data_IF_240473873764
#
_entry.id   IF_240473873764
#
_cell.length_a   1.000
_cell.length_b   1.000
_cell.length_c   1.000
_cell.angle_alpha   90.00
_cell.angle_beta   90.00
_cell.angle_gamma   90.00
#
_symmetry.space_group_name_H-M   'P 1'
#
loop_
_entity.id
_entity.type
_entity.pdbx_description
1 polymer ?
#
# COMPACT_ATOMS: atom_id res chain seq x y z
N UNK A 1 33.80 14.46 1.51
CA UNK A 1 32.32 13.79 1.43
C UNK A 1 31.99 12.17 0.82
N UNK A 2 32.62 11.37 1.47
CA UNK A 2 32.32 9.97 1.02
C UNK A 2 30.47 9.93 -0.30
N UNK A 3 30.29 9.57 -1.14
CA UNK A 3 29.04 9.64 -1.53
C UNK A 3 28.62 7.52 -1.51
N UNK A 4 28.04 7.81 -0.35
CA UNK A 4 27.37 6.89 0.68
C UNK A 4 26.49 6.02 -0.32
N UNK A 5 26.37 4.75 -1.09
CA UNK A 5 26.11 3.99 -2.02
C UNK A 5 25.33 3.86 -0.65
N UNK A 6 23.85 3.39 -1.24
CA UNK A 6 22.52 2.44 -0.42
C UNK A 6 23.07 1.10 -0.64
N UNK A 7 22.95 0.09 -0.17
CA UNK A 7 22.94 -1.36 0.49
C UNK A 7 21.43 -1.56 0.29
N UNK A 8 21.55 -2.38 -0.61
CA UNK A 8 19.79 -2.84 -0.98
C UNK A 8 20.12 -4.75 -0.32
N UNK A 9 19.43 -5.21 1.02
CA UNK A 9 19.04 -6.35 1.27
C UNK A 9 17.90 -7.01 0.68
N UNK A 10 17.76 -7.17 -0.14
CA UNK A 10 16.53 -8.25 -1.29
C UNK A 10 16.34 -9.47 -0.53
N UNK A 11 14.86 -9.98 -0.34
CA UNK A 11 13.99 -10.91 0.43
C UNK A 11 14.59 -11.41 1.97
N UNK A 12 14.89 -9.96 2.38
CA UNK A 12 15.15 -10.10 3.70
C UNK A 12 13.90 -9.69 4.49
N UNK A 13 14.01 -10.34 6.04
CA UNK A 13 12.70 -9.99 6.94
C UNK A 13 13.40 -9.55 7.83
N UNK A 14 12.79 -8.06 8.63
CA UNK A 14 13.94 -7.82 10.00
C UNK A 14 12.81 -8.43 11.03
N UNK A 15 13.92 -9.06 11.53
CA UNK A 15 13.24 -9.92 13.19
C UNK A 15 13.65 -10.11 14.30
N UNK A 16 14.44 -8.75 14.31
CA UNK A 16 14.67 -8.30 15.61
C UNK A 16 15.13 -6.88 15.56
N UNK A 17 15.00 -5.75 16.18
CA UNK A 17 15.64 -4.40 16.64
C UNK A 17 16.26 -4.43 17.73
N UNK A 18 17.45 -3.87 18.43
CA UNK A 18 17.78 -3.83 19.56
C UNK A 18 18.31 -2.47 19.57
N UNK A 19 17.87 -2.08 21.03
CA UNK A 19 18.44 -0.19 21.19
C UNK A 19 19.37 -0.28 21.89
N UNK A 20 20.19 0.48 21.66
CA UNK A 20 21.80 1.44 22.37
C UNK A 20 21.72 2.66 21.98
N UNK A 21 23.33 2.60 22.24
CA UNK A 21 23.72 3.98 21.75
C UNK A 21 23.81 4.17 19.81
N UNK A 22 23.44 3.36 19.02
CA UNK A 22 23.04 2.81 18.10
C UNK A 22 22.03 1.26 17.74
N UNK A 23 21.10 2.05 16.95
CA UNK A 23 19.91 0.60 16.61
C UNK A 23 21.00 -0.68 15.82
N UNK A 24 20.86 -2.11 16.45
CA UNK A 24 21.22 -3.06 16.30
C UNK A 24 20.10 -3.96 15.14
N UNK A 25 20.13 -3.99 13.90
CA UNK A 25 18.59 -4.41 13.24
C UNK A 25 18.78 -6.09 12.59
N UNK A 26 18.67 -6.74 13.13
CA UNK A 26 19.14 -8.22 12.60
C UNK A 26 17.59 -8.69 11.36
N UNK A 27 18.72 -9.12 10.31
CA UNK A 27 17.90 -9.18 9.28
C UNK A 27 17.84 -10.84 8.98
N UNK A 28 17.02 -11.12 8.55
CA UNK A 28 16.74 -12.57 8.18
C UNK A 28 16.12 -12.90 6.41
N UNK A 29 17.49 -13.36 6.02
CA UNK A 29 17.13 -13.99 4.93
C UNK A 29 16.56 -15.40 4.32
N UNK A 30 15.93 -15.80 3.20
CA UNK A 30 15.80 -16.81 3.04
C UNK A 30 16.69 -17.85 2.91
N UNK A 31 16.25 -19.38 3.50
CA UNK A 31 17.23 -20.07 4.17
C UNK A 31 18.06 -20.06 5.86
N UNK A 32 17.63 -18.58 6.63
CA UNK A 32 17.41 -18.91 7.77
C UNK A 32 18.95 -17.84 8.07
N UNK A 33 19.75 -17.60 7.32
CA UNK A 33 21.02 -17.03 7.96
C UNK A 33 20.61 -15.44 7.98
N UNK A 34 21.18 -14.96 9.11
CA UNK A 34 20.62 -13.98 10.00
C UNK A 34 22.06 -12.80 9.60
N UNK A 35 21.89 -11.29 9.61
CA UNK A 35 22.70 -10.49 9.82
C UNK A 35 22.68 -9.36 10.31
N UNK A 36 23.10 -8.87 10.95
CA UNK A 36 22.91 -7.42 11.62
C UNK A 36 23.49 -6.16 11.07
N UNK A 37 22.66 -5.17 11.03
CA UNK A 37 22.69 -3.94 10.22
C UNK A 37 22.86 -2.61 11.41
N UNK A 38 23.79 -2.21 11.72
CA UNK A 38 23.52 -0.90 12.66
C UNK A 38 23.31 0.07 11.71
N UNK A 39 22.18 0.58 12.61
CA UNK A 39 21.41 2.44 12.14
C UNK A 39 21.25 3.08 13.12
N UNK A 40 21.27 4.34 13.01
CA UNK A 40 21.13 5.71 13.55
C UNK A 40 19.52 5.48 13.68
N UNK A 41 18.92 5.77 12.59
CA UNK A 41 17.63 5.80 12.09
C UNK A 41 17.29 4.69 11.37
N UNK A 42 15.92 3.73 11.71
CA UNK A 42 14.48 3.42 10.97
C UNK A 42 13.41 3.83 10.17
N UNK A 43 13.29 3.81 9.31
CA UNK A 43 11.95 4.77 8.19
C UNK A 43 11.21 3.47 8.15
N UNK A 44 9.96 3.22 8.57
CA UNK A 44 9.15 1.92 8.48
C UNK A 44 8.26 2.72 7.26
N UNK A 45 8.69 1.88 6.00
CA UNK A 45 7.78 1.98 5.05
C UNK A 45 7.13 0.80 4.41
N UNK A 46 6.45 -0.04 5.16
CA UNK A 46 6.24 -1.21 5.00
C UNK A 46 4.53 -1.39 4.61
N UNK A 47 4.07 -0.31 4.35
CA UNK A 47 2.87 -0.57 4.19
C UNK A 47 1.88 0.14 5.43
N UNK A 48 0.47 -0.16 5.42
CA UNK A 48 -0.56 -0.09 7.02
C UNK A 48 -0.81 -1.63 6.72
N UNK A 49 -1.86 -1.67 8.42
CA UNK A 49 -3.04 -2.78 8.37
C UNK A 49 -4.08 -2.42 8.58
N UNK A 50 -5.33 -2.33 8.41
CA UNK A 50 -6.63 -2.07 9.39
C UNK A 50 -6.52 -2.55 10.92
N UNK A 51 -6.58 -1.53 12.07
CA UNK A 51 -6.85 -2.05 13.02
C UNK A 51 -8.39 -2.33 13.69
N UNK A 52 -8.67 -3.56 12.94
CA UNK A 52 -10.39 -3.98 13.37
C UNK A 52 -10.12 -4.39 14.80
N UNK A 53 -9.26 -4.83 15.47
CA UNK A 53 -9.65 -5.57 17.06
C UNK A 53 -11.09 -5.26 17.49
N UNK A 54 -11.12 -3.62 17.86
CA UNK A 54 -12.36 -3.10 18.29
C UNK A 54 -13.85 -3.58 17.67
N UNK A 55 -13.52 -4.31 16.48
CA UNK A 55 -15.02 -5.72 15.96
C UNK A 55 -14.67 -6.68 16.21
N UNK A 56 -14.65 -7.51 16.87
CA UNK A 56 -14.25 -8.53 16.95
C UNK A 56 -15.48 -9.67 17.20
N UNK A 57 -16.74 -8.62 17.96
CA UNK A 57 -17.70 -9.01 18.28
C UNK A 57 -18.61 -9.03 16.75
N UNK A 58 -18.15 -8.63 16.09
CA UNK A 58 -19.18 -7.81 14.62
C UNK A 58 -18.76 -9.35 13.57
N UNK A 59 -19.80 -9.72 12.86
CA UNK A 59 -19.44 -10.57 11.79
C UNK A 59 -18.65 -9.80 10.41
N UNK A 60 -17.92 -9.46 10.06
CA UNK A 60 -16.84 -9.36 8.96
C UNK A 60 -16.50 -10.25 8.07
N UNK A 61 -17.21 -9.54 6.59
CA UNK A 61 -16.48 -10.38 5.59
C UNK A 61 -15.12 -9.25 4.68
N UNK A 62 -14.10 -10.07 5.00
CA UNK A 62 -13.01 -9.42 4.38
C UNK A 62 -12.03 -10.03 3.50
N UNK A 63 -11.55 -10.19 2.41
CA UNK A 63 -10.78 -10.93 1.95
C UNK A 63 -9.50 -11.04 2.43
N UNK A 64 -8.57 -12.13 2.84
CA UNK A 64 -7.74 -12.88 3.67
C UNK A 64 -6.13 -11.51 2.75
N UNK A 65 -6.05 -11.23 1.97
CA UNK A 65 -4.79 -10.78 1.40
C UNK A 65 -4.87 -9.24 1.23
N UNK A 66 -6.10 -8.55 1.13
CA UNK A 66 -5.65 -7.44 0.79
C UNK A 66 -6.50 -6.71 2.34
N UNK A 67 -7.04 -7.58 3.45
CA UNK A 67 -7.72 -7.42 4.90
C UNK A 67 -9.08 -6.11 4.31
N UNK A 68 -9.55 -6.15 3.21
CA UNK A 68 -10.92 -5.10 2.88
C UNK A 68 -11.66 -5.74 2.49
N UNK A 69 -13.19 -5.04 2.63
CA UNK A 69 -13.99 -6.05 2.24
C UNK A 69 -14.28 -6.52 0.96
N UNK A 70 -14.83 -8.10 1.24
CA UNK A 70 -14.60 -8.92 -0.06
C UNK A 70 -14.92 -8.53 -1.09
N UNK A 71 -16.41 -7.68 -1.19
CA UNK A 71 -16.65 -7.00 -2.92
C UNK A 71 -15.75 -6.30 -3.15
N UNK A 72 -15.19 -5.06 -2.44
CA UNK A 72 -13.90 -4.54 -2.98
C UNK A 72 -12.97 -4.75 -3.01
N UNK A 73 -12.42 -5.71 -2.49
CA UNK A 73 -11.12 -6.30 -2.68
C UNK A 73 -10.59 -6.41 -4.15
N UNK A 74 -11.15 -7.32 -5.22
CA UNK A 74 -10.79 -7.20 -6.48
C UNK A 74 -10.90 -5.89 -7.32
N UNK A 75 -11.39 -4.48 -6.77
CA UNK A 75 -11.26 -3.61 -7.13
C UNK A 75 -10.44 -2.44 -7.37
N UNK A 76 -9.43 -2.85 -6.05
CA UNK A 76 -8.19 -2.23 -5.37
C UNK A 76 -7.27 -3.13 -5.09
N UNK A 77 -7.70 -3.62 -5.72
CA UNK A 77 -5.80 -5.15 -5.78
C UNK A 77 -4.76 -4.69 -6.39
N UNK A 78 -3.89 -4.15 -6.01
CA UNK A 78 -2.48 -3.28 -6.05
C UNK A 78 -1.58 -3.78 -7.43
N UNK A 79 -1.99 -4.93 -7.36
CA UNK A 79 -1.46 -5.65 -8.46
C UNK A 79 -2.48 -5.35 -9.92
N UNK A 80 -3.06 -5.06 -9.82
CA UNK A 80 -4.49 -4.66 -10.63
C UNK A 80 -4.85 -3.25 -11.07
N UNK A 81 -4.76 -2.81 -10.14
CA UNK A 81 -5.12 -1.08 -10.11
C UNK A 81 -3.80 -0.40 -9.36
N UNK A 82 -4.08 1.07 -10.24
CA UNK A 82 -3.43 2.22 -9.65
C UNK A 82 -4.05 3.19 -8.66
N UNK A 83 -3.99 4.05 -8.36
CA UNK A 83 -4.58 4.92 -7.35
C UNK A 83 -6.25 5.44 -8.25
N UNK A 84 -5.45 5.69 -9.56
CA UNK A 84 -5.90 6.51 -10.83
C UNK A 84 -7.08 5.56 -11.42
N UNK A 85 -6.85 4.37 -11.16
CA UNK A 85 -7.55 3.01 -12.04
C UNK A 85 -8.80 2.76 -11.36
N UNK A 86 -9.12 2.86 -9.79
CA UNK A 86 -10.01 2.30 -8.75
C UNK A 86 -11.38 3.02 -9.14
N UNK A 87 -12.10 2.55 -9.77
CA UNK A 87 -13.29 3.02 -10.13
C UNK A 87 -14.18 3.39 -8.56
N UNK A 88 -14.90 4.63 -8.30
CA UNK A 88 -15.62 4.93 -7.31
C UNK A 88 -16.73 4.04 -7.32
N UNK A 89 -16.73 4.21 -5.77
CA UNK A 89 -17.72 2.99 -5.01
C UNK A 89 -17.97 3.24 -3.53
N UNK A 90 -19.11 2.44 -3.71
CA UNK A 90 -19.79 2.97 -2.08
C UNK A 90 -20.44 1.45 -1.41
N UNK A 91 -21.59 2.18 -0.97
CA UNK A 91 -22.53 1.21 -0.12
C UNK A 91 -22.51 -0.38 -0.19
N UNK A 92 -22.50 -0.67 -1.93
CA UNK A 92 -22.42 -1.94 -1.72
C UNK A 92 -21.39 -2.86 -1.68
N UNK A 93 -20.43 -1.38 -2.19
CA UNK A 93 -18.91 -2.69 -2.07
C UNK A 93 -18.35 -2.94 -0.57
N UNK A 94 -19.03 -2.12 0.56
CA UNK A 94 -18.61 -1.28 1.80
C UNK A 94 -19.08 -2.24 2.67
N UNK A 95 -20.78 -2.58 2.16
CA UNK A 95 -21.70 -3.14 3.87
C UNK A 95 -20.76 -4.81 3.93
N UNK A 96 -21.23 -4.92 5.14
CA UNK A 96 -20.46 -6.51 5.96
C UNK A 96 -21.90 -7.00 6.31
N UNK A 97 -21.80 -8.73 6.75
CA UNK A 97 -22.87 -9.45 6.66
C UNK A 97 -24.63 -8.93 7.95
N UNK A 98 -23.67 -7.73 8.56
CA UNK A 98 -24.65 -7.43 9.96
C UNK A 98 -25.07 -6.16 8.84
N UNK A 99 -26.50 -6.30 9.10
CA UNK A 99 -27.29 -5.12 8.46
C UNK A 99 -27.08 -3.96 9.01
N UNK A 100 -26.27 -2.81 8.01
CA UNK A 100 -26.42 -1.49 8.28
C UNK A 100 -24.81 -0.84 8.72
N UNK A 101 -24.25 -1.99 9.17
CA UNK A 101 -22.62 -2.03 9.09
C UNK A 101 -22.07 -1.99 7.57
N UNK A 102 -20.79 -0.98 7.73
CA UNK A 102 -20.34 -1.13 6.86
C UNK A 102 -18.36 -0.18 7.24
N UNK A 103 -17.20 -0.80 6.53
CA UNK A 103 -16.34 -0.08 6.63
C UNK A 103 -16.09 0.88 5.39
N UNK A 104 -15.95 1.72 5.83
CA UNK A 104 -15.15 3.12 5.01
C UNK A 104 -13.99 3.65 5.24
N UNK A 105 -13.37 4.72 4.73
CA UNK A 105 -12.42 5.38 4.78
C UNK A 105 -11.39 4.42 4.09
N UNK A 106 -10.12 4.71 4.83
CA UNK A 106 -8.76 4.34 4.62
C UNK A 106 -8.64 2.84 4.98
N UNK A 107 -9.64 2.51 6.25
CA UNK A 107 -10.09 1.22 6.81
C UNK A 107 -10.41 -0.10 5.83
N UNK A 108 -11.39 0.31 5.02
CA UNK A 108 -12.19 -0.23 3.62
C UNK A 108 -10.61 -0.50 2.92
N UNK A 109 -9.68 -0.15 2.60
CA UNK A 109 -8.73 -0.48 1.68
C UNK A 109 -7.52 -1.59 2.13
N UNK A 110 -7.99 -1.79 3.30
CA UNK A 110 -7.34 -2.84 4.31
C UNK A 110 -5.75 -2.23 4.17
N UNK A 111 -5.00 -3.71 3.27
CA UNK A 111 -3.58 -3.26 3.18
C UNK A 111 -2.94 -2.85 1.64
N UNK A 112 -4.48 -2.23 0.62
CA UNK A 112 -4.68 -1.53 -0.54
C UNK A 112 -3.48 -0.38 -0.15
N UNK A 113 -2.96 0.54 -0.96
CA UNK A 113 -2.03 1.75 -0.79
C UNK A 113 -2.71 2.81 -1.80
N UNK A 114 -3.77 2.38 -2.78
CA UNK A 114 -4.46 3.31 -3.88
C UNK A 114 -5.72 3.76 -3.06
N UNK A 115 -6.14 3.75 -1.26
CA UNK A 115 -7.16 4.86 -0.93
C UNK A 115 -6.26 6.30 -1.45
N UNK A 116 -8.20 7.30 -1.77
CA UNK A 116 -7.66 8.26 -2.11
C UNK A 116 -8.78 8.95 -1.69
N UNK A 117 -8.13 10.18 -0.78
CA UNK A 117 -9.52 11.26 0.08
C UNK A 117 -10.73 10.87 -0.25
N UNK A 118 -10.86 11.69 -1.63
CA UNK A 118 -11.95 11.90 -2.86
C UNK A 118 -12.96 10.58 -2.43
N UNK A 119 -12.37 9.83 -2.89
CA UNK A 119 -13.12 7.83 -2.56
C UNK A 119 -13.71 8.07 -1.37
N UNK A 120 -12.92 8.18 -0.05
CA UNK A 120 -13.45 8.46 1.36
C UNK A 120 -14.62 9.19 0.99
N UNK A 121 -14.57 10.59 0.42
CA UNK A 121 -16.12 10.62 0.95
C UNK A 121 -17.30 10.98 0.01
N UNK A 122 -16.88 10.02 -0.84
CA UNK A 122 -17.82 9.44 -2.17
C UNK A 122 -18.31 7.95 -1.38
N UNK A 123 -17.69 6.74 -0.58
CA UNK A 123 -18.08 6.35 0.37
C UNK A 123 -19.26 6.84 1.19
N UNK A 124 -18.91 7.25 1.57
CA UNK A 124 -19.45 7.90 3.25
C UNK A 124 -20.58 8.78 2.66
N UNK A 125 -20.74 9.55 1.78
CA UNK A 125 -22.29 9.96 0.94
C UNK A 125 -23.10 9.18 0.12
N UNK A 126 -22.55 7.98 -0.43
CA UNK A 126 -23.45 6.74 -0.47
C UNK A 126 -23.84 6.14 0.37
N UNK A 127 -23.27 5.48 1.39
CA UNK A 127 -23.56 4.72 2.63
C UNK A 127 -24.37 6.27 3.36
N UNK A 128 -24.36 6.75 3.71
CA UNK A 128 -25.64 7.84 4.33
C UNK A 128 -26.57 8.04 3.91
N UNK A 129 -26.39 8.15 2.31
CA UNK A 129 -28.04 7.92 1.77
C UNK A 129 -28.45 6.84 1.55
N UNK A 130 -28.17 5.87 1.77
CA UNK A 130 -28.05 4.44 1.91
C UNK A 130 -28.63 3.74 3.37
N UNK A 131 -28.63 4.53 4.09
CA UNK A 131 -29.13 4.37 5.69
C UNK A 131 -30.19 5.21 6.01
N UNK A 132 -30.14 6.12 5.03
CA UNK A 132 -31.56 7.22 4.74
C UNK A 132 -32.71 6.63 4.41
N UNK A 133 -32.19 5.22 3.65
CA UNK A 133 -32.91 4.53 2.77
C UNK A 133 -33.60 5.29 0.93
N UNK A 134 -32.32 6.17 0.72
CA UNK A 134 -32.12 6.87 -1.06
C UNK A 134 -31.54 5.61 -1.66
N UNK A 135 -31.78 4.97 -1.92
CA UNK A 135 -31.16 3.81 -2.72
C UNK A 135 -30.61 4.29 -3.90
N UNK A 136 -31.81 5.39 -4.47
CA UNK A 136 -31.27 6.28 -5.54
C UNK A 136 -30.01 7.17 -5.70
N UNK A 137 -29.76 7.99 -4.57
CA UNK A 137 -28.95 8.61 -4.40
C UNK A 137 -27.51 7.90 -3.91
N UNK A 138 -27.79 6.62 -3.33
CA UNK A 138 -26.69 6.04 -2.62
C UNK A 138 -25.81 5.06 -4.29
N UNK A 139 -26.67 4.92 -5.14
CA UNK A 139 -26.30 4.38 -6.37
C UNK A 139 -25.57 4.90 -7.27
N UNK A 140 -26.08 6.71 -7.33
CA UNK A 140 -25.73 7.72 -7.83
C UNK A 140 -24.56 7.86 -7.93
N UNK A 141 -23.08 7.94 -8.27
CA UNK A 141 -21.61 8.10 -8.10
C UNK A 141 -21.58 9.60 -8.40
N UNK A 142 -21.13 9.95 -7.40
CA UNK A 142 -20.75 12.07 -7.58
C UNK A 142 -19.36 12.03 -7.86
N UNK A 143 -18.27 11.01 -7.56
CA UNK A 143 -17.01 11.35 -7.79
C UNK A 143 -16.54 11.16 -9.19
N UNK A 144 -15.89 11.99 -10.18
CA UNK A 144 -15.04 11.95 -11.05
C UNK A 144 -13.68 12.16 -10.74
N UNK A 145 -13.15 10.92 -11.05
CA UNK A 145 -11.64 10.97 -10.98
C UNK A 145 -10.47 11.41 -11.86
N UNK A 146 -9.79 12.03 -11.97
CA UNK A 146 -9.11 12.73 -12.80
C UNK A 146 -8.37 11.48 -13.35
N UNK A 147 -8.22 11.27 -14.48
CA UNK A 147 -7.55 9.93 -15.08
C UNK A 147 -6.07 10.20 -14.81
N UNK A 148 -5.29 11.20 -14.40
CA UNK A 148 -4.26 11.38 -14.15
C UNK A 148 -3.37 11.04 -12.68
N UNK A 149 -3.85 10.26 -12.21
CA UNK A 149 -3.16 9.55 -11.16
C UNK A 149 -2.09 8.85 -11.35
N UNK A 150 -1.06 9.34 -12.07
CA UNK A 150 0.35 8.56 -11.97
C UNK A 150 1.13 8.35 -10.86
N UNK A 151 0.83 7.03 -9.95
CA UNK A 151 1.61 6.92 -8.97
C UNK A 151 2.34 5.58 -9.12
N UNK A 152 3.00 5.58 -10.56
CA UNK A 152 3.45 5.07 -11.32
C UNK A 152 5.12 5.07 -11.23
N UNK A 153 5.76 5.26 -10.42
CA UNK A 153 7.14 4.86 -10.11
C UNK A 153 7.55 3.75 -11.45
N UNK A 154 7.73 3.61 -12.47
CA UNK A 154 8.41 2.85 -13.44
C UNK A 154 9.93 3.05 -13.01
N UNK A 155 10.91 2.34 -11.99
CA UNK A 155 12.27 1.46 -12.15
C UNK A 155 12.33 1.51 -13.56
N UNK A 156 13.25 2.31 -14.57
CA UNK A 156 13.14 2.04 -15.38
C UNK A 156 15.10 1.53 -15.25
N UNK A 157 14.95 -0.18 -15.31
CA UNK A 157 16.19 -0.70 -15.62
C UNK A 157 16.40 -0.21 -16.49
N UNK A 158 16.91 0.43 -17.16
CA UNK A 158 18.08 0.66 -18.14
C UNK A 158 19.17 -0.52 -18.51
N UNK A 159 18.37 -1.72 -18.72
CA UNK A 159 19.68 -2.75 -19.46
C UNK A 159 20.75 -2.30 -20.15
N UNK A 160 21.57 -1.37 -19.99
CA UNK A 160 22.70 -1.82 -20.67
C UNK A 160 23.19 -2.92 -20.96
N UNK A 161 23.34 -3.77 -22.20
CA UNK A 161 23.75 -4.81 -22.85
C UNK A 161 24.93 -4.15 -22.85
N UNK A 162 26.07 -4.62 -22.18
CA UNK A 162 27.77 -4.45 -22.52
C UNK A 162 27.77 -5.82 -22.70
N UNK A 163 28.92 -6.22 -23.76
CA UNK A 163 29.69 -7.27 -24.38
C UNK A 163 29.83 -7.97 -22.85
N UNK A 164 30.34 -9.87 -22.58
CA UNK A 164 31.27 -10.55 -22.26
C UNK A 164 32.63 -9.98 -21.59
N UNK A 165 32.34 -10.09 -20.31
CA UNK A 165 34.00 -10.42 -19.39
C UNK A 165 33.43 -11.09 -18.11
N UNK A 166 34.31 -11.78 -18.18
CA UNK A 166 34.12 -13.14 -16.68
C UNK A 166 34.67 -11.96 -15.78
N UNK A 167 33.58 -11.36 -14.75
CA UNK A 167 34.28 -10.58 -13.51
C UNK A 167 33.33 -10.60 -12.42
N UNK A 168 32.67 -11.35 -11.31
CA UNK A 168 31.95 -11.09 -10.53
C UNK A 168 31.87 -9.81 -9.65
N UNK A 169 31.08 -8.86 -9.99
CA UNK A 169 30.79 -7.63 -9.71
C UNK A 169 29.54 -7.68 -9.36
N UNK A 170 29.06 -7.40 -7.91
CA UNK A 170 27.71 -6.82 -7.38
C UNK A 170 27.19 -5.86 -8.41
N UNK A 171 25.67 -6.07 -8.60
CA UNK A 171 24.58 -4.89 -9.59
C UNK A 171 24.66 -3.90 -8.43
N UNK A 172 25.70 -2.85 -8.77
CA UNK A 172 25.07 -1.38 -8.05
C UNK A 172 24.13 -0.61 -8.59
N UNK A 173 22.74 -0.47 -8.01
CA UNK A 173 21.76 0.56 -8.38
C UNK A 173 21.97 1.80 -8.25
N UNK A 174 22.42 2.44 -9.23
CA UNK A 174 22.03 3.93 -9.09
C UNK A 174 21.23 4.83 -9.05
N UNK A 175 20.40 5.23 -8.11
CA UNK A 175 19.56 5.91 -8.03
C UNK A 175 19.44 7.61 -7.97
N UNK A 176 19.27 7.93 -9.41
CA UNK A 176 19.38 9.60 -10.04
C UNK A 176 18.19 9.86 -9.54
N UNK A 177 17.94 10.95 -8.25
CA UNK A 177 17.31 11.90 -7.89
C UNK A 177 16.19 12.63 -8.82
N UNK A 178 15.05 12.47 -9.40
CA UNK A 178 14.66 13.49 -10.53
C UNK A 178 13.94 14.48 -9.79
N UNK A 179 14.17 15.75 -10.25
CA UNK A 179 13.77 17.12 -9.98
C UNK A 179 12.33 17.32 -10.07
N UNK A 180 11.13 17.70 -8.71
CA UNK A 180 10.30 18.24 -8.51
C UNK A 180 9.33 18.15 -9.77
N UNK A 181 8.53 17.20 -9.37
CA UNK A 181 6.55 17.63 -9.95
C UNK A 181 6.12 18.01 -8.69
N UNK A 182 5.94 18.83 -8.59
CA UNK A 182 4.83 19.75 -7.58
C UNK A 182 3.71 18.77 -7.74
N UNK A 183 3.67 17.72 -6.14
CA UNK A 183 1.86 17.43 -6.05
C UNK A 183 1.16 17.95 -5.15
N UNK A 184 0.02 19.03 -5.69
CA UNK A 184 -1.17 19.31 -4.65
C UNK A 184 -1.94 18.12 -3.75
#
# INVERSE_FOLDING_TARGET
MKAGGIDLHINSSVTKIDGGTALQVTLQQPGGTTETVTADRIIVAAGQRPALDMLREIRLDLDPATESPRVLAPLIDPNVHSCGTVRPHGHRELAQPDRGFYIAGIKSYGRAPTFLLATGYEQVRSIAAALAGDMIAADDVQLDLPETGVCSSSLVTTHTAAASGCGTAKPRVAVTAATKASCC
#
